data_IF_871625284466
#
_entry.id   IF_871625284466
#
_cell.length_a   1.000
_cell.length_b   1.000
_cell.length_c   1.000
_cell.angle_alpha   90.00
_cell.angle_beta   90.00
_cell.angle_gamma   90.00
#
_symmetry.space_group_name_H-M   'P 1'
#
loop_
_entity.id
_entity.type
_entity.pdbx_description
1 polymer ?
#
# COMPACT_ATOMS: atom_id res chain seq x y z
N UNK A 1 -2.92 -9.26 -7.37
CA UNK A 1 -3.32 -8.48 -6.02
C UNK A 1 -2.39 -8.21 -5.62
N UNK A 2 -2.79 -7.00 -4.93
CA UNK A 2 -2.40 -6.40 -3.88
C UNK A 2 -2.99 -6.32 -2.65
N UNK A 3 -2.78 -7.17 -1.56
CA UNK A 3 -2.99 -6.87 -0.51
C UNK A 3 -2.69 -5.77 0.41
N UNK A 4 -3.27 -5.45 1.68
CA UNK A 4 -2.81 -4.21 2.30
C UNK A 4 -3.19 -4.85 4.13
N UNK A 5 -2.20 -4.26 4.89
CA UNK A 5 -2.25 -4.82 6.31
C UNK A 5 -0.96 -3.42 7.23
N UNK A 6 -1.75 -3.30 8.64
CA UNK A 6 -1.41 -2.90 9.33
C UNK A 6 -0.47 -4.51 10.34
N UNK A 7 0.50 -4.53 10.27
CA UNK A 7 1.59 -5.45 10.59
C UNK A 7 1.48 -4.92 12.38
N UNK A 8 1.44 -3.91 13.03
CA UNK A 8 0.90 -3.51 14.19
C UNK A 8 -0.01 -3.25 14.96
N UNK A 9 -1.22 -3.12 13.89
CA UNK A 9 -2.61 -2.72 14.22
C UNK A 9 -2.84 -3.87 15.25
N UNK A 10 -3.07 -3.87 16.51
CA UNK A 10 -4.12 -4.47 17.25
C UNK A 10 -5.01 -3.36 18.08
N UNK A 11 -5.84 -4.26 18.87
CA UNK A 11 -7.08 -3.30 19.69
C UNK A 11 -6.63 -2.46 20.30
N UNK A 12 -5.44 -2.49 21.14
CA UNK A 12 -4.86 -1.72 22.01
C UNK A 12 -3.71 -0.55 21.81
N UNK A 13 -3.32 -0.88 20.86
CA UNK A 13 -1.99 -0.43 20.01
C UNK A 13 -2.36 0.50 19.27
N UNK A 14 -3.58 0.66 17.85
CA UNK A 14 -3.96 1.43 17.52
C UNK A 14 -2.65 1.92 16.50
N UNK A 15 -1.46 1.46 16.09
CA UNK A 15 -0.39 1.82 15.61
C UNK A 15 -0.72 1.76 14.14
N UNK A 16 -0.37 2.87 13.32
CA UNK A 16 -0.88 2.74 12.11
C UNK A 16 0.92 3.46 11.30
N UNK A 17 1.64 3.68 11.73
CA UNK A 17 3.00 4.04 10.94
C UNK A 17 3.59 3.22 10.50
N UNK A 18 3.23 1.95 10.53
CA UNK A 18 3.96 1.09 9.46
C UNK A 18 3.01 0.19 9.09
N UNK A 19 2.79 -0.11 7.55
CA UNK A 19 1.80 -0.38 6.55
C UNK A 19 2.76 -1.30 5.72
N UNK A 20 2.00 -2.73 5.32
CA UNK A 20 2.62 -3.94 4.54
C UNK A 20 1.66 -3.52 3.15
N UNK A 21 2.29 -4.02 2.27
CA UNK A 21 1.68 -4.23 0.72
C UNK A 21 2.25 -5.55 0.31
N UNK A 22 1.09 -6.16 0.40
CA UNK A 22 1.60 -7.89 -0.03
C UNK A 22 1.11 -8.16 -1.82
N UNK A 23 1.96 -8.46 -2.57
CA UNK A 23 1.70 -8.30 -4.07
C UNK A 23 1.61 -9.62 -4.22
N UNK A 24 0.91 -10.52 -4.82
CA UNK A 24 0.29 -12.08 -5.17
C UNK A 24 -0.12 -11.96 -6.60
N UNK A 25 0.54 -12.87 -7.14
CA UNK A 25 0.17 -13.27 -8.74
C UNK A 25 -0.57 -14.44 -9.12
N UNK A 26 -0.84 -15.08 -9.89
CA UNK A 26 -2.37 -15.80 -10.74
C UNK A 26 -2.03 -16.14 -11.65
N UNK A 27 -2.00 -17.50 -12.30
CA UNK A 27 -2.01 -17.70 -13.60
C UNK A 27 -3.60 -18.09 -14.12
N UNK A 28 -4.43 -17.02 -13.35
CA UNK A 28 -5.76 -17.21 -14.06
C UNK A 28 -6.25 -15.91 -12.81
N UNK A 29 -7.08 -15.43 -13.16
CA UNK A 29 -8.01 -14.41 -12.94
C UNK A 29 -8.50 -14.39 -10.96
N UNK A 30 -8.67 -15.78 -10.58
CA UNK A 30 -9.46 -15.88 -9.38
C UNK A 30 -8.58 -17.25 -8.16
N UNK A 31 -7.53 -17.35 -8.87
CA UNK A 31 -6.38 -18.12 -8.19
C UNK A 31 -5.88 -19.18 -9.23
N UNK A 32 -5.47 -19.82 -8.37
CA UNK A 32 -4.85 -19.37 -6.84
C UNK A 32 -3.58 -18.56 -6.80
N UNK A 33 -4.01 -17.55 -5.66
CA UNK A 33 -2.68 -16.46 -5.49
C UNK A 33 -1.40 -17.36 -5.19
N UNK A 34 -0.25 -16.67 -5.34
CA UNK A 34 0.83 -16.80 -5.17
C UNK A 34 1.47 -15.56 -4.43
N UNK A 35 1.77 -15.37 -3.01
CA UNK A 35 2.76 -14.45 -2.91
C UNK A 35 4.10 -14.93 -3.33
N UNK A 36 4.12 -13.28 -3.53
CA UNK A 36 5.88 -13.16 -4.56
C UNK A 36 6.48 -12.23 -4.41
N UNK A 37 6.06 -11.19 -3.53
CA UNK A 37 6.89 -9.86 -2.96
C UNK A 37 6.08 -8.88 -1.77
N UNK A 38 6.37 -8.53 -0.88
CA UNK A 38 5.85 -7.23 0.27
C UNK A 38 6.99 -6.28 0.27
N UNK A 39 5.78 -5.08 0.31
CA UNK A 39 6.56 -3.59 0.36
C UNK A 39 6.16 -3.21 1.56
N UNK A 40 7.12 -2.51 2.64
CA UNK A 40 6.96 -1.97 3.91
C UNK A 40 6.86 -0.56 3.75
N UNK A 41 5.61 0.16 4.04
CA UNK A 41 6.15 1.40 4.45
C UNK A 41 5.94 1.70 5.97
N UNK A 42 7.62 2.60 6.28
CA UNK A 42 7.33 3.25 7.84
C UNK A 42 8.30 4.67 7.51
N UNK A 43 7.50 5.32 7.82
CA UNK A 43 6.22 5.88 9.08
C UNK A 43 5.50 5.92 8.44
N UNK A 44 5.26 6.03 7.43
CA UNK A 44 3.66 6.11 6.36
C UNK A 44 2.30 4.66 6.55
N UNK A 45 1.20 5.66 6.73
CA UNK A 45 0.27 4.46 7.41
C UNK A 45 -0.62 4.48 6.13
N UNK A 46 0.09 4.01 4.65
CA UNK A 46 -0.94 4.13 3.51
C UNK A 46 -1.99 3.17 3.52
N UNK A 47 -3.10 3.51 3.07
CA UNK A 47 -4.35 2.52 3.23
C UNK A 47 -4.70 2.33 1.66
N UNK A 48 -5.10 1.26 1.51
CA UNK A 48 -6.27 0.59 0.24
C UNK A 48 -5.53 1.20 -1.25
N UNK A 49 -4.34 0.19 -1.28
CA UNK A 49 -3.35 0.85 -2.45
C UNK A 49 -4.20 0.21 -3.77
N UNK A 50 -4.08 1.20 -4.69
CA UNK A 50 -4.38 0.43 -6.37
C UNK A 50 -3.48 0.78 -7.51
N UNK A 51 -3.60 -0.09 -8.31
CA UNK A 51 -2.52 -0.11 -9.33
C UNK A 51 -3.26 0.45 -10.62
N UNK A 52 -3.26 1.48 -11.20
CA UNK A 52 -3.81 1.45 -12.21
C UNK A 52 -3.10 1.79 -13.45
N UNK A 53 -3.78 0.52 -14.53
CA UNK A 53 -2.84 0.32 -15.20
C UNK A 53 -2.26 1.12 -16.53
N UNK A 54 -2.75 2.51 -16.57
CA UNK A 54 -2.16 3.15 -17.03
C UNK A 54 -0.61 3.62 -16.67
N UNK A 55 -0.70 3.59 -15.92
CA UNK A 55 1.01 3.78 -15.06
C UNK A 55 1.78 2.72 -14.44
N UNK A 56 2.04 1.94 -15.59
CA UNK A 56 2.64 0.41 -15.69
C UNK A 56 3.20 0.56 -16.78
N UNK A 57 5.08 0.44 -16.15
CA UNK A 57 5.63 0.61 -17.37
C UNK A 57 5.10 -0.88 -18.01
N UNK A 58 5.82 -0.74 -19.70
CA UNK A 58 5.78 -1.85 -20.39
C UNK A 58 6.36 -3.73 -20.10
N UNK A 59 7.38 -3.35 -18.97
CA UNK A 59 8.03 -4.40 -18.50
C UNK A 59 7.03 -5.15 -17.07
N UNK A 60 6.22 -4.49 -16.53
CA UNK A 60 5.06 -4.21 -15.87
C UNK A 60 6.05 -4.09 -14.50
N UNK A 61 6.84 -4.05 -14.49
CA UNK A 61 7.65 -3.45 -13.17
C UNK A 61 8.23 -2.32 -12.45
N UNK A 62 7.62 -1.15 -13.23
CA UNK A 62 7.99 -0.20 -12.33
C UNK A 62 6.64 0.20 -12.48
N UNK A 63 5.82 1.08 -11.27
CA UNK A 63 4.41 1.35 -11.53
C UNK A 63 4.47 2.63 -10.23
N UNK A 64 3.25 3.24 -10.50
CA UNK A 64 2.68 4.19 -9.24
C UNK A 64 1.37 3.80 -9.15
N UNK A 65 1.41 3.65 -7.74
CA UNK A 65 0.31 2.94 -6.84
C UNK A 65 -0.30 3.97 -5.86
N UNK A 66 -1.19 4.04 -6.09
CA UNK A 66 -2.60 4.88 -5.76
C UNK A 66 -2.88 4.50 -4.03
N UNK A 67 -2.73 5.38 -3.14
CA UNK A 67 -3.42 5.39 -1.77
C UNK A 67 -4.13 6.28 -1.48
N UNK A 68 -5.30 6.01 -0.72
CA UNK A 68 -6.32 6.67 -0.07
C UNK A 68 -5.87 8.00 0.51
N UNK A 69 -5.33 7.73 1.60
CA UNK A 69 -4.37 8.85 2.76
C UNK A 69 -3.35 7.99 3.34
N UNK A 70 -2.82 9.09 4.00
CA UNK A 70 -1.75 8.54 5.40
C UNK A 70 -3.00 8.37 6.48
N UNK A 71 -2.97 7.08 7.16
CA UNK A 71 -3.65 7.19 8.94
C UNK A 71 -3.08 7.68 9.36
N UNK A 72 -1.08 7.66 9.76
CA UNK A 72 -0.83 8.32 10.69
C UNK A 72 -0.67 9.90 10.80
N UNK A 73 -1.09 10.84 9.53
CA UNK A 73 -1.60 12.02 9.59
C UNK A 73 -2.63 12.42 10.54
N UNK A 74 -3.28 11.14 11.21
CA UNK A 74 -4.76 11.73 12.03
C UNK A 74 -4.01 11.79 13.64
N UNK A 75 -2.69 11.46 13.84
CA UNK A 75 -2.11 11.42 15.22
C UNK A 75 -1.10 13.32 14.46
N UNK A 76 -1.49 13.06 13.54
CA UNK A 76 -0.24 15.16 13.71
C UNK A 76 -1.66 16.70 13.96
N UNK A 77 -0.75 17.29 14.08
CA UNK A 77 -1.68 18.65 14.63
C UNK A 77 -2.51 19.07 13.37
N UNK A 78 -3.95 19.74 13.39
CA UNK A 78 -4.85 19.68 12.58
C UNK A 78 -4.56 20.36 11.42
N UNK A 79 -3.72 21.30 10.94
CA UNK A 79 -2.94 21.77 9.95
C UNK A 79 -2.24 21.04 9.26
N UNK A 80 -1.95 19.22 9.89
CA UNK A 80 -0.93 18.70 9.04
C UNK A 80 -2.32 17.36 8.98
N UNK A 81 -3.34 17.17 9.31
CA UNK A 81 -4.32 15.69 9.19
C UNK A 81 -4.92 16.49 8.14
N UNK A 82 -4.09 15.66 6.90
CA UNK A 82 -4.51 15.91 5.49
C UNK A 82 -4.92 14.78 5.30
N UNK A 83 -6.55 14.68 4.77
CA UNK A 83 -6.85 13.66 4.09
C UNK A 83 -6.52 13.73 2.51
N UNK A 84 -5.67 13.28 1.52
CA UNK A 84 -5.32 13.75 0.36
C UNK A 84 -4.78 12.05 -0.31
N UNK A 85 -4.81 12.37 -1.83
CA UNK A 85 -3.83 11.19 -2.66
C UNK A 85 -2.92 10.76 -2.40
N UNK A 86 -2.36 9.76 -2.78
CA UNK A 86 -0.74 9.78 -2.42
C UNK A 86 -0.56 8.53 -3.88
N UNK A 87 0.38 9.27 -4.10
CA UNK A 87 1.15 8.67 -5.63
C UNK A 87 2.41 8.36 -4.70
N UNK A 88 2.54 6.46 -4.93
CA UNK A 88 3.84 6.01 -4.60
C UNK A 88 4.60 5.23 -5.32
N UNK A 89 6.02 5.53 -5.92
CA UNK A 89 6.58 4.66 -6.85
C UNK A 89 6.90 3.36 -6.49
N UNK A 90 6.46 2.35 -6.77
CA UNK A 90 7.13 1.08 -6.86
C UNK A 90 7.53 0.03 -8.12
N UNK A 91 8.67 -0.56 -7.56
CA UNK A 91 9.87 -1.00 -8.51
C UNK A 91 9.57 -2.44 -8.04
N UNK A 92 9.16 -3.45 -8.83
CA UNK A 92 9.28 -5.14 -8.91
C UNK A 92 10.71 -5.56 -8.60
N UNK A 93 11.05 -6.53 -7.78
CA UNK A 93 12.28 -7.03 -8.00
C UNK A 93 12.12 -8.35 -8.69
#
# INVERSE_FOLDING_TARGET
LIGWHYPKLDRDTWDHKECVWDLYESPTPWGPWRHFDSVTWNPLGLYNPVIPSKFVSADGRNMWVLACGDFDTWSLPPQEQLYTLHQVPLTLS
#
